data_IF_299924568841
#
_entry.id   IF_299924568841
#
_cell.length_a   1.000
_cell.length_b   1.000
_cell.length_c   1.000
_cell.angle_alpha   90.00
_cell.angle_beta   90.00
_cell.angle_gamma   90.00
#
_symmetry.space_group_name_H-M   'P 1'
#
loop_
_entity.id
_entity.type
_entity.pdbx_description
1 polymer ?
#
# COMPACT_ATOMS: atom_id res chain seq x y z
N UNK A 1 15.25 -2.21 8.29
CA UNK A 1 13.97 -2.27 7.73
C UNK A 1 14.36 -1.42 6.49
N UNK A 2 13.38 -2.32 5.32
CA UNK A 2 13.24 -1.55 4.09
C UNK A 2 12.07 -1.10 3.50
N UNK A 3 11.50 -0.25 3.14
CA UNK A 3 10.77 0.64 3.21
C UNK A 3 10.91 1.06 1.17
N UNK A 4 9.72 0.88 0.65
CA UNK A 4 9.89 1.91 -0.55
C UNK A 4 8.80 2.89 -0.43
N UNK A 5 9.60 4.21 -0.77
CA UNK A 5 9.26 5.54 -0.69
C UNK A 5 8.57 5.72 -1.94
N UNK A 6 7.08 6.37 -2.12
CA UNK A 6 6.70 6.66 -2.97
C UNK A 6 6.06 8.24 -3.03
N UNK A 7 6.37 9.23 -3.84
CA UNK A 7 6.00 10.48 -4.15
C UNK A 7 4.66 10.51 -4.77
N UNK A 8 4.02 11.81 -4.87
CA UNK A 8 2.29 12.00 -5.88
C UNK A 8 1.94 11.04 -6.31
N UNK A 9 1.51 10.08 -5.09
CA UNK A 9 1.02 8.51 -5.63
C UNK A 9 -0.78 8.89 -5.74
N UNK A 10 -1.40 10.25 -5.23
CA UNK A 10 -2.83 10.16 -5.63
C UNK A 10 -2.82 11.15 -6.78
N UNK A 11 -1.86 12.08 -7.47
CA UNK A 11 -2.53 12.80 -9.02
C UNK A 11 -0.89 12.22 -9.56
N UNK A 12 -0.59 11.01 -10.47
CA UNK A 12 -0.44 11.11 -11.48
C UNK A 12 -0.01 11.55 -12.71
N UNK A 13 1.14 12.70 -12.84
CA UNK A 13 1.42 13.26 -14.34
C UNK A 13 2.27 13.13 -14.42
N UNK A 14 2.22 13.05 -16.01
CA UNK A 14 3.50 13.15 -17.23
C UNK A 14 4.99 14.19 -16.45
N UNK A 15 4.50 14.94 -15.95
CA UNK A 15 5.67 15.81 -14.78
C UNK A 15 5.91 15.43 -13.08
N UNK A 16 5.57 13.86 -13.25
CA UNK A 16 5.64 13.89 -11.88
C UNK A 16 7.02 14.02 -11.18
N UNK A 17 8.46 14.11 -11.49
CA UNK A 17 9.97 14.47 -11.89
C UNK A 17 9.66 16.15 -11.05
N UNK A 18 8.62 16.88 -11.88
CA UNK A 18 8.91 18.71 -11.64
C UNK A 18 7.71 18.96 -10.36
N UNK A 19 7.06 18.34 -10.10
CA UNK A 19 6.28 17.74 -8.64
C UNK A 19 6.41 17.54 -7.85
N UNK A 20 7.87 17.00 -7.32
CA UNK A 20 7.45 16.15 -6.33
C UNK A 20 6.97 16.92 -4.88
N UNK A 21 6.02 16.46 -4.37
CA UNK A 21 5.61 16.85 -2.96
C UNK A 21 6.63 16.04 -2.37
N UNK A 22 7.22 17.24 -1.39
CA UNK A 22 8.20 16.25 0.10
C UNK A 22 7.67 16.29 1.23
N UNK A 23 6.07 16.78 1.36
CA UNK A 23 5.43 17.23 2.62
C UNK A 23 4.45 15.82 2.24
N UNK A 24 3.88 15.03 1.86
CA UNK A 24 3.25 13.83 1.46
C UNK A 24 4.20 12.54 1.06
N UNK A 25 4.20 11.17 1.67
CA UNK A 25 4.89 10.14 0.84
C UNK A 25 3.95 9.01 1.74
N UNK A 26 4.06 7.91 0.58
CA UNK A 26 3.59 6.77 0.72
C UNK A 26 4.70 5.53 1.22
N UNK A 27 4.60 5.51 2.36
CA UNK A 27 5.60 4.29 2.70
C UNK A 27 5.39 2.58 2.60
N UNK A 28 5.68 2.18 1.93
CA UNK A 28 5.38 0.36 1.30
C UNK A 28 6.92 -0.30 2.04
N UNK A 29 6.22 -1.09 3.20
CA UNK A 29 7.24 -1.61 4.23
C UNK A 29 7.34 -3.35 3.28
N UNK A 30 8.19 -3.29 3.54
CA UNK A 30 8.25 -5.07 2.82
C UNK A 30 7.90 -6.25 3.33
N UNK A 31 7.34 -5.78 4.62
CA UNK A 31 6.90 -6.61 5.89
C UNK A 31 5.45 -5.78 6.05
N UNK A 32 4.45 -6.56 6.29
CA UNK A 32 2.97 -6.11 6.14
C UNK A 32 2.56 -6.35 7.46
N UNK A 33 3.14 -7.39 8.17
CA UNK A 33 2.82 -7.45 9.72
C UNK A 33 3.70 -6.38 10.80
N UNK A 34 4.62 -6.06 10.74
CA UNK A 34 5.73 -4.65 10.82
C UNK A 34 4.87 -3.73 10.92
N UNK A 35 4.27 -3.49 9.25
CA UNK A 35 3.98 -1.98 8.93
C UNK A 35 2.20 -2.01 10.40
N UNK A 36 1.54 -2.95 10.24
CA UNK A 36 0.29 -3.08 11.19
C UNK A 36 1.27 -3.04 12.57
N UNK A 37 2.02 -3.43 13.17
CA UNK A 37 2.58 -3.32 14.08
C UNK A 37 3.04 -1.69 14.34
N UNK A 38 3.74 -1.30 13.84
CA UNK A 38 4.14 0.05 13.82
C UNK A 38 2.91 1.75 13.79
N UNK A 39 1.86 1.39 12.91
CA UNK A 39 0.90 1.67 12.07
C UNK A 39 -0.27 1.79 14.05
N UNK A 40 -0.02 0.84 14.60
CA UNK A 40 -1.11 0.82 15.50
C UNK A 40 -0.54 0.80 17.19
N UNK A 41 0.85 1.64 16.90
CA UNK A 41 2.18 1.54 18.24
C UNK A 41 1.73 2.08 19.38
N UNK A 42 0.54 3.32 19.89
CA UNK A 42 0.25 4.34 20.28
C UNK A 42 0.35 3.50 21.56
N UNK A 43 -0.45 2.42 22.15
CA UNK A 43 -0.59 1.61 23.44
C UNK A 43 0.39 0.45 23.80
N UNK A 44 0.80 -0.11 23.35
CA UNK A 44 1.88 -1.41 23.45
C UNK A 44 0.30 -2.91 23.25
N UNK A 45 -0.50 -2.23 22.59
CA UNK A 45 -1.62 -3.55 22.11
C UNK A 45 -1.06 -4.00 20.77
N UNK A 46 -0.05 -4.55 20.98
CA UNK A 46 0.32 -5.78 20.43
C UNK A 46 -0.03 -7.20 20.58
N UNK A 47 -1.80 -6.92 20.31
CA UNK A 47 -2.36 -8.07 20.92
C UNK A 47 -2.95 -8.34 19.97
N UNK A 48 -3.40 -10.31 20.16
CA UNK A 48 -4.13 -10.41 19.34
C UNK A 48 -5.84 -9.33 18.65
N UNK A 49 -5.84 -9.12 19.56
CA UNK A 49 -6.74 -7.99 19.32
C UNK A 49 -6.93 -6.56 18.32
N UNK A 50 -5.70 -6.46 18.24
CA UNK A 50 -5.65 -5.41 16.85
C UNK A 50 -6.04 -6.61 15.30
N UNK A 51 -5.06 -7.84 15.38
CA UNK A 51 -5.91 -8.30 14.01
C UNK A 51 -7.39 -8.62 14.02
N UNK A 52 -7.99 -9.03 15.33
CA UNK A 52 -9.15 -9.36 15.29
C UNK A 52 -10.16 -8.06 14.95
N UNK A 53 -9.60 -6.80 15.73
CA UNK A 53 -10.32 -5.51 15.38
C UNK A 53 -10.39 -5.03 14.09
N UNK A 54 -9.26 -5.73 13.43
CA UNK A 54 -9.36 -5.33 11.90
C UNK A 54 -9.79 -6.25 11.18
N UNK A 55 -10.35 -7.55 11.35
CA UNK A 55 -10.88 -8.72 10.81
C UNK A 55 -12.02 -8.03 10.54
N UNK A 56 -12.65 -7.19 12.16
CA UNK A 56 -14.24 -6.99 12.57
C UNK A 56 -14.47 -5.79 12.17
N UNK A 57 -13.39 -5.34 11.28
CA UNK A 57 -14.15 -3.88 11.08
C UNK A 57 -14.09 -2.75 12.17
N UNK A 58 -13.69 -3.06 12.90
CA UNK A 58 -13.68 -2.20 14.62
C UNK A 58 -12.95 -0.75 14.97
N UNK A 59 -11.85 -0.77 13.99
CA UNK A 59 -10.52 0.16 14.31
C UNK A 59 -10.91 1.35 12.90
N UNK A 60 -10.91 2.38 12.94
CA UNK A 60 -11.04 3.45 12.28
C UNK A 60 -9.42 3.75 12.31
N UNK A 61 -9.04 2.89 10.53
CA UNK A 61 -7.91 3.30 10.00
C UNK A 61 -7.73 3.56 8.33
N UNK A 62 -6.60 4.01 8.13
CA UNK A 62 -6.13 4.09 6.83
C UNK A 62 -6.35 2.59 6.10
N UNK A 63 -7.22 2.07 5.78
CA UNK A 63 -7.70 0.65 4.95
C UNK A 63 -7.00 0.30 3.71
N UNK A 64 -7.15 1.40 2.78
CA UNK A 64 -6.64 2.16 1.34
C UNK A 64 -5.07 1.61 1.78
N UNK A 65 -4.57 1.91 2.81
CA UNK A 65 -2.98 2.29 2.81
C UNK A 65 -2.61 0.68 3.04
N UNK A 66 -3.18 0.28 3.98
CA UNK A 66 -2.94 -1.51 4.15
C UNK A 66 -2.86 -2.64 3.04
N UNK A 67 -4.32 -2.24 2.33
CA UNK A 67 -4.48 -2.81 1.43
C UNK A 67 -3.53 -2.68 -0.07
N UNK A 68 -3.17 -1.27 -0.26
CA UNK A 68 -1.84 -1.28 -1.57
C UNK A 68 -0.81 -1.63 -1.24
N UNK A 69 -0.51 -1.59 0.51
CA UNK A 69 0.74 -2.63 0.71
C UNK A 69 0.86 -4.13 0.72
N UNK A 70 -0.17 -4.33 0.74
CA UNK A 70 -0.12 -6.19 0.94
C UNK A 70 -0.81 -5.79 -0.94
N UNK A 71 -1.15 -5.49 -1.66
CA UNK A 71 -0.91 -5.94 -3.20
C UNK A 71 0.05 -5.63 -3.86
N UNK A 72 1.10 -4.50 -3.05
CA UNK A 72 2.35 -4.33 -3.72
C UNK A 72 3.29 -5.32 -3.72
N UNK A 73 3.39 -6.11 -1.93
CA UNK A 73 3.94 -7.23 -2.00
C UNK A 73 3.58 -8.91 -2.73
N UNK A 74 2.17 -8.51 -2.80
CA UNK A 74 2.06 -9.77 -3.45
C UNK A 74 2.31 -9.54 -5.43
N UNK A 75 2.29 -8.30 -5.58
CA UNK A 75 3.33 -7.93 -7.15
C UNK A 75 4.37 -8.21 -6.92
N UNK A 76 5.35 -7.52 -6.14
CA UNK A 76 6.88 -7.90 -6.04
C UNK A 76 7.08 -9.33 -5.99
N UNK A 77 6.24 -10.16 -4.88
CA UNK A 77 6.85 -11.30 -4.63
C UNK A 77 6.25 -12.31 -6.43
N UNK A 78 5.64 -11.91 -7.17
CA UNK A 78 5.52 -12.58 -8.37
C UNK A 78 6.93 -12.48 -9.18
N UNK A 79 8.01 -11.78 -8.67
CA UNK A 79 9.09 -11.76 -9.39
C UNK A 79 9.02 -10.70 -11.03
N UNK A 80 7.97 -10.24 -11.19
CA UNK A 80 7.51 -9.22 -12.25
C UNK A 80 7.68 -7.42 -11.77
N UNK A 81 8.15 -6.83 -13.25
CA UNK A 81 8.05 -6.22 -12.98
C UNK A 81 6.71 -5.23 -13.62
N UNK A 82 6.02 -4.88 -12.81
CA UNK A 82 5.24 -4.10 -13.09
C UNK A 82 5.00 -2.78 -13.09
N UNK A 83 5.02 -2.65 -14.51
CA UNK A 83 4.95 -0.50 -14.72
C UNK A 83 3.47 -0.40 -14.98
N UNK A 84 3.48 0.88 -14.97
CA UNK A 84 2.06 1.34 -15.28
C UNK A 84 1.30 1.01 -16.78
N UNK A 85 1.84 0.76 -17.47
CA UNK A 85 1.62 0.29 -19.15
C UNK A 85 0.63 -1.08 -18.68
N UNK A 86 2.12 -2.21 -17.98
CA UNK A 86 1.61 -3.25 -17.98
C UNK A 86 0.35 -4.16 -17.32
N UNK A 87 -0.28 -2.55 -15.81
CA UNK A 87 -1.36 -2.61 -15.12
C UNK A 87 -2.39 -2.01 -15.93
N UNK A 88 -2.54 -1.44 -17.21
CA UNK A 88 -3.41 -0.25 -17.92
C UNK A 88 -3.75 -1.77 -18.66
N UNK A 89 -2.84 -2.89 -19.88
CA UNK A 89 -3.18 -3.69 -20.35
C UNK A 89 -3.99 -4.61 -19.85
N UNK A 90 -3.63 -4.89 -18.14
CA UNK A 90 -4.13 -6.22 -17.14
C UNK A 90 -5.69 -5.84 -17.19
N UNK A 91 -5.82 -4.47 -17.40
CA UNK A 91 -7.13 -4.31 -16.52
C UNK A 91 -8.00 -3.64 -17.93
N UNK A 92 -7.78 -3.41 -19.09
CA UNK A 92 -8.33 -3.33 -20.22
C UNK A 92 -8.76 -5.14 -20.54
N UNK A 93 -7.65 -6.15 -20.36
CA UNK A 93 -7.99 -7.17 -20.53
C UNK A 93 -9.17 -7.82 -19.98
N UNK A 94 -9.43 -7.53 -18.59
CA UNK A 94 -10.46 -8.08 -17.50
C UNK A 94 -11.18 -7.54 -17.59
N UNK A 95 -11.57 -5.95 -17.97
CA UNK A 95 -12.55 -4.92 -17.70
C UNK A 95 -13.59 -5.71 -17.46
N UNK A 96 -14.10 -6.76 -18.54
CA UNK A 96 -15.56 -7.07 -18.90
C UNK A 96 -15.73 -8.37 -17.11
N UNK A 97 -14.78 -8.91 -16.82
CA UNK A 97 -15.03 -9.32 -15.01
C UNK A 97 -15.20 -8.65 -14.10
N UNK A 98 -14.97 -6.92 -14.37
CA UNK A 98 -14.94 -5.83 -12.76
C UNK A 98 -16.32 -5.34 -13.18
#
# INVERSE_FOLDING_TARGET
MIVNIAYNTTEPNIGLRLNGESSALKCYMGGTGLLISLAFDEKGLVDEEVYKKILFNKLAFNEGMIMENIVAQMLTATGKNYTFSSLNKFRNKYKEYL
#
